data_IF_263601546730
#
_entry.id   IF_263601546730
#
_cell.length_a   1.000
_cell.length_b   1.000
_cell.length_c   1.000
_cell.angle_alpha   90.00
_cell.angle_beta   90.00
_cell.angle_gamma   90.00
#
_symmetry.space_group_name_H-M   'P 1'
#
loop_
_entity.id
_entity.type
_entity.pdbx_description
1 polymer ?
#
# COMPACT_ATOMS: atom_id res chain seq x y z
N UNK A 1 49.26 -70.76 -6.32
CA UNK A 1 48.74 -69.20 -7.02
C UNK A 1 47.05 -69.63 -6.55
N UNK A 2 46.89 -69.70 -5.23
CA UNK A 2 45.90 -69.57 -4.41
C UNK A 2 45.54 -69.00 -3.16
N UNK A 3 46.92 -68.82 -2.38
CA UNK A 3 46.56 -68.19 -1.55
C UNK A 3 46.98 -66.61 -0.70
N UNK A 4 47.38 -66.07 -2.04
CA UNK A 4 47.33 -64.76 -2.26
C UNK A 4 45.99 -63.53 -2.68
N UNK A 5 45.23 -64.37 -3.22
CA UNK A 5 43.85 -64.28 -3.43
C UNK A 5 42.21 -63.78 -2.23
N UNK A 6 42.84 -64.40 -1.23
CA UNK A 6 41.83 -64.58 0.20
C UNK A 6 41.88 -63.35 0.72
N UNK A 7 42.98 -62.30 1.04
CA UNK A 7 42.85 -61.71 1.77
C UNK A 7 43.09 -60.17 0.86
N UNK A 8 42.35 -60.29 -0.29
CA UNK A 8 41.83 -59.06 -0.58
C UNK A 8 40.39 -58.90 -0.59
N UNK A 9 39.53 -59.31 -0.16
CA UNK A 9 38.15 -59.70 -0.33
C UNK A 9 37.60 -59.67 1.54
N UNK A 10 38.55 -59.19 2.47
CA UNK A 10 38.24 -58.76 4.02
C UNK A 10 37.10 -57.75 4.21
N UNK A 11 35.97 -57.95 4.62
CA UNK A 11 35.12 -57.00 4.83
C UNK A 11 35.83 -55.95 5.69
N UNK A 12 35.83 -54.73 5.25
CA UNK A 12 36.78 -53.29 6.17
C UNK A 12 35.86 -53.08 7.20
N UNK A 13 35.11 -53.54 8.23
CA UNK A 13 34.49 -53.81 9.12
C UNK A 13 35.65 -52.66 10.24
N UNK A 14 35.82 -51.66 9.88
CA UNK A 14 36.73 -50.85 10.53
C UNK A 14 36.30 -49.42 10.03
N UNK A 15 35.02 -48.39 9.92
CA UNK A 15 35.36 -47.82 9.72
C UNK A 15 33.94 -46.59 10.28
N UNK A 16 34.82 -46.44 11.34
CA UNK A 16 34.08 -45.84 12.89
C UNK A 16 33.57 -44.49 12.13
N UNK A 17 32.11 -43.75 12.36
CA UNK A 17 31.93 -42.77 11.67
C UNK A 17 32.41 -41.44 12.65
N UNK A 18 33.63 -40.73 12.28
CA UNK A 18 33.72 -39.88 12.86
C UNK A 18 32.27 -38.47 12.78
N UNK A 19 32.48 -37.95 14.17
CA UNK A 19 31.47 -36.97 13.93
C UNK A 19 31.67 -36.14 12.85
N UNK A 20 31.19 -35.84 11.84
CA UNK A 20 31.44 -34.77 10.90
C UNK A 20 30.97 -33.32 11.48
N UNK A 21 32.12 -32.87 11.63
CA UNK A 21 31.65 -30.68 12.04
C UNK A 21 30.90 -30.98 11.10
N UNK A 22 29.56 -30.00 11.69
CA UNK A 22 28.16 -30.34 11.28
C UNK A 22 28.51 -28.57 10.60
N UNK A 23 29.23 -28.54 9.34
CA UNK A 23 29.57 -27.49 8.57
C UNK A 23 28.09 -26.84 7.91
N UNK A 24 27.10 -26.13 8.82
CA UNK A 24 26.12 -25.07 8.06
C UNK A 24 26.55 -24.81 6.97
N UNK A 25 26.96 -25.28 6.00
CA UNK A 25 26.62 -24.61 4.72
C UNK A 25 25.46 -23.63 3.90
N UNK A 26 25.69 -22.25 4.66
CA UNK A 26 25.00 -21.28 4.53
C UNK A 26 24.69 -21.10 2.92
N UNK A 27 23.59 -22.15 2.52
CA UNK A 27 23.37 -21.10 0.97
C UNK A 27 22.42 -19.95 0.91
N UNK A 28 24.10 -18.78 0.86
CA UNK A 28 23.43 -17.76 0.62
C UNK A 28 23.02 -18.11 -1.28
N UNK A 29 22.11 -18.24 -1.18
CA UNK A 29 21.49 -18.33 -2.97
C UNK A 29 22.38 -16.88 -3.29
N UNK A 30 23.22 -17.37 -4.38
CA UNK A 30 23.64 -15.75 -5.16
C UNK A 30 22.88 -14.67 -5.42
N UNK A 31 23.52 -13.49 -4.93
CA UNK A 31 22.77 -12.57 -5.43
C UNK A 31 22.01 -12.92 -6.52
N UNK A 32 20.50 -12.83 -6.73
CA UNK A 32 19.84 -13.28 -8.16
C UNK A 32 20.28 -12.01 -9.00
N UNK A 33 21.65 -12.42 -10.35
CA UNK A 33 21.19 -11.32 -11.35
C UNK A 33 20.92 -10.48 -11.73
N UNK A 34 20.77 -9.21 -11.08
CA UNK A 34 20.61 -7.69 -11.20
C UNK A 34 22.12 -6.92 -11.49
N UNK A 35 22.87 -7.97 -11.25
CA UNK A 35 24.38 -7.99 -11.73
C UNK A 35 24.90 -7.65 -12.82
N UNK A 36 24.39 -7.37 -14.05
CA UNK A 36 24.72 -6.89 -15.14
C UNK A 36 24.98 -5.24 -15.56
N UNK A 37 26.55 -5.19 -15.07
CA UNK A 37 27.41 -4.25 -14.99
C UNK A 37 27.10 -3.02 -14.51
N UNK A 38 26.57 -2.60 -13.41
CA UNK A 38 26.46 -1.63 -12.20
C UNK A 38 26.92 -1.51 -10.97
N UNK A 39 27.97 -0.29 -10.44
CA UNK A 39 27.95 -0.28 -8.77
C UNK A 39 26.85 -0.23 -8.43
N UNK A 40 26.06 -1.19 -8.01
CA UNK A 40 24.85 -1.40 -6.58
C UNK A 40 25.17 -0.77 -5.49
N UNK A 41 26.09 -0.73 -4.94
CA UNK A 41 26.69 -0.15 -3.28
C UNK A 41 26.80 1.54 -3.63
N UNK A 42 26.91 1.86 -4.52
CA UNK A 42 26.55 3.44 -5.29
C UNK A 42 24.81 3.53 -5.20
N UNK A 43 24.21 3.45 -6.14
CA UNK A 43 22.68 3.31 -5.94
C UNK A 43 22.64 3.07 -5.08
N UNK A 44 22.77 2.06 -4.25
CA UNK A 44 21.93 1.58 -2.55
C UNK A 44 22.24 2.76 -1.56
N UNK A 45 23.70 3.20 -1.84
CA UNK A 45 24.46 4.19 -0.66
C UNK A 45 23.53 5.59 -1.20
N UNK A 46 23.17 6.21 -2.12
CA UNK A 46 22.40 6.95 -2.35
C UNK A 46 21.02 7.37 -2.55
N UNK A 47 20.10 5.52 -2.30
CA UNK A 47 19.20 5.71 -1.88
C UNK A 47 18.75 5.94 -0.70
N UNK A 48 19.85 5.44 0.37
CA UNK A 48 20.44 6.21 1.73
C UNK A 48 20.07 7.13 1.85
N UNK A 49 21.22 7.86 1.44
CA UNK A 49 21.27 9.45 1.54
C UNK A 49 19.77 10.46 1.15
N UNK A 50 19.70 10.12 -0.01
CA UNK A 50 17.89 10.74 -0.51
C UNK A 50 17.30 10.33 0.48
N UNK A 51 17.19 9.37 1.19
CA UNK A 51 15.98 9.08 2.59
C UNK A 51 16.13 9.86 3.67
N UNK A 52 17.66 9.92 4.19
CA UNK A 52 17.99 10.64 5.32
C UNK A 52 17.47 12.03 4.89
N UNK A 53 18.01 12.58 3.47
CA UNK A 53 18.12 14.20 3.13
C UNK A 53 16.44 14.88 3.53
N UNK A 54 15.68 13.51 2.72
CA UNK A 54 14.15 13.38 2.66
C UNK A 54 13.31 13.90 4.21
N UNK A 55 13.91 13.01 5.51
CA UNK A 55 13.82 13.00 6.28
C UNK A 55 14.29 14.28 7.22
N UNK A 56 15.31 14.76 7.04
CA UNK A 56 15.83 16.81 7.18
C UNK A 56 15.02 17.20 6.52
N UNK A 57 14.63 17.29 5.74
CA UNK A 57 14.14 18.61 4.71
C UNK A 57 12.58 18.71 4.89
N UNK A 58 11.85 17.39 5.12
CA UNK A 58 10.54 17.30 6.02
C UNK A 58 10.23 18.73 7.06
N UNK A 59 10.65 18.54 8.45
CA UNK A 59 10.75 19.09 9.39
C UNK A 59 11.59 20.84 8.68
N UNK A 60 12.58 20.92 8.51
CA UNK A 60 12.78 22.05 7.86
C UNK A 60 12.02 22.96 6.91
N UNK A 61 11.42 22.17 6.22
CA UNK A 61 10.05 23.35 5.26
C UNK A 61 9.18 23.85 5.39
N UNK A 62 9.00 22.87 6.58
CA UNK A 62 7.59 23.53 7.67
C UNK A 62 7.97 24.46 9.07
N UNK A 63 9.23 24.50 9.06
CA UNK A 63 9.76 25.53 10.01
C UNK A 63 10.04 26.97 9.51
N UNK A 64 11.35 26.62 8.41
CA UNK A 64 11.43 27.83 7.38
C UNK A 64 10.67 27.43 6.36
N UNK A 65 9.48 28.22 5.90
CA UNK A 65 8.53 27.57 4.37
C UNK A 65 9.62 29.00 3.45
N UNK A 66 10.33 28.27 3.03
CA UNK A 66 10.90 28.80 1.50
C UNK A 66 11.20 28.32 0.22
N UNK A 67 11.31 28.95 -0.83
CA UNK A 67 10.84 28.07 -2.29
C UNK A 67 12.05 27.03 -2.12
N UNK A 68 13.27 27.16 -2.13
CA UNK A 68 14.30 26.48 -2.58
C UNK A 68 14.35 25.18 -1.31
N UNK A 69 13.45 25.18 0.18
CA UNK A 69 13.30 24.17 1.05
C UNK A 69 12.17 23.43 -0.03
N UNK A 70 10.77 23.82 -0.41
CA UNK A 70 10.12 23.11 -1.20
C UNK A 70 10.38 22.69 -2.19
N UNK A 71 11.28 23.47 -3.58
CA UNK A 71 12.04 23.06 -4.36
C UNK A 71 12.71 21.36 -4.13
N UNK A 72 13.63 21.27 -3.00
CA UNK A 72 14.62 20.30 -2.39
C UNK A 72 13.52 19.14 -1.95
N UNK A 73 12.41 19.62 -1.04
CA UNK A 73 11.61 18.33 -0.66
C UNK A 73 10.89 18.34 -1.75
N UNK A 74 10.46 18.52 -3.45
CA UNK A 74 9.92 18.07 -4.02
C UNK A 74 10.70 17.07 -4.56
N UNK A 75 11.73 17.43 -4.87
CA UNK A 75 12.69 16.73 -5.73
C UNK A 75 13.27 15.60 -4.90
N UNK A 76 13.77 15.38 -4.02
CA UNK A 76 13.84 14.67 -2.68
C UNK A 76 12.45 13.21 -2.30
N UNK A 77 11.81 13.94 -2.22
CA UNK A 77 10.35 13.18 -2.89
C UNK A 77 9.83 12.30 -3.95
N UNK A 78 9.74 12.80 -5.30
CA UNK A 78 9.79 12.34 -6.12
C UNK A 78 10.96 11.45 -6.52
N UNK A 79 12.35 11.33 -6.12
CA UNK A 79 13.51 10.52 -6.53
C UNK A 79 13.14 9.04 -5.81
N UNK A 80 13.21 9.35 -4.18
CA UNK A 80 12.72 8.37 -3.11
C UNK A 80 11.56 7.58 -3.27
N UNK A 81 10.46 8.64 -3.92
CA UNK A 81 9.15 7.29 -4.41
C UNK A 81 9.62 6.47 -5.60
N UNK A 82 10.03 7.18 -6.84
CA UNK A 82 10.19 6.87 -7.77
C UNK A 82 11.84 5.29 -7.65
N UNK A 83 12.52 5.02 -6.91
CA UNK A 83 13.30 4.24 -6.34
C UNK A 83 12.58 2.81 -5.51
N UNK A 84 11.70 3.46 -4.60
CA UNK A 84 10.78 2.61 -4.14
C UNK A 84 10.01 1.82 -5.07
N UNK A 85 9.05 2.64 -5.78
CA UNK A 85 8.01 1.91 -6.45
C UNK A 85 9.00 0.91 -7.32
N UNK A 86 9.91 1.38 -7.73
CA UNK A 86 10.76 0.74 -8.79
C UNK A 86 11.16 -0.79 -8.20
N UNK A 87 11.42 -0.82 -6.81
CA UNK A 87 11.58 -2.19 -6.54
C UNK A 87 10.49 -3.09 -6.29
N UNK A 88 9.43 -1.90 -5.72
CA UNK A 88 7.91 -2.99 -5.78
C UNK A 88 7.68 -3.14 -7.28
N UNK A 89 8.22 -2.79 -8.32
CA UNK A 89 7.65 -3.64 -9.79
C UNK A 89 8.46 -4.13 -10.02
N UNK A 90 10.50 -3.84 -9.38
CA UNK A 90 10.66 -5.84 -9.90
C UNK A 90 10.03 -6.61 -9.40
N UNK A 91 9.66 -6.82 -8.05
CA UNK A 91 9.41 -7.95 -6.91
C UNK A 91 7.69 -8.44 -7.61
N UNK A 92 7.38 -7.35 -7.90
CA UNK A 92 5.84 -8.23 -8.20
C UNK A 92 5.61 -8.70 -9.76
N UNK A 93 6.14 -7.40 -10.18
CA UNK A 93 6.05 -7.71 -12.10
C UNK A 93 7.04 -8.36 -12.44
N UNK A 94 7.17 -9.59 -12.25
CA UNK A 94 8.11 -11.19 -12.53
C UNK A 94 7.41 -11.71 -14.31
N UNK A 95 8.45 -11.44 -15.05
CA UNK A 95 7.96 -11.73 -16.54
C UNK A 95 7.50 -13.18 -16.43
N UNK A 96 7.77 -13.93 -15.79
CA UNK A 96 7.71 -15.16 -15.57
C UNK A 96 5.70 -15.41 -15.23
N UNK A 97 5.05 -14.57 -14.97
CA UNK A 97 3.89 -14.14 -13.98
C UNK A 97 3.23 -13.67 -15.41
N UNK A 98 3.64 -12.47 -15.39
CA UNK A 98 2.46 -11.41 -16.28
C UNK A 98 3.19 -11.25 -17.42
N UNK A 99 4.47 -11.93 -18.31
CA UNK A 99 4.87 -12.16 -19.68
C UNK A 99 5.60 -11.05 -19.68
N UNK A 100 6.36 -10.78 -20.81
CA UNK A 100 7.58 -10.08 -21.45
C UNK A 100 7.13 -8.60 -21.29
N UNK A 101 5.56 -8.13 -21.44
CA UNK A 101 5.32 -6.87 -21.96
C UNK A 101 5.53 -5.91 -21.01
N UNK A 102 4.84 -6.14 -20.00
CA UNK A 102 3.92 -5.42 -18.97
C UNK A 102 5.40 -4.81 -17.87
N UNK A 103 6.36 -5.80 -17.52
CA UNK A 103 7.46 -4.85 -16.57
C UNK A 103 8.03 -3.86 -17.63
N UNK A 104 8.24 -4.03 -18.59
CA UNK A 104 8.51 -2.58 -19.72
C UNK A 104 7.49 -1.79 -19.24
N UNK A 105 6.61 -1.75 -19.72
CA UNK A 105 5.22 -0.52 -19.62
C UNK A 105 5.13 -0.43 -18.43
N UNK A 106 5.51 -0.90 -17.17
CA UNK A 106 5.19 -0.62 -15.94
C UNK A 106 6.69 0.47 -15.50
N UNK A 107 7.72 0.39 -16.10
CA UNK A 107 8.94 1.15 -15.96
C UNK A 107 8.57 1.92 -16.75
N UNK A 108 7.78 2.31 -17.71
CA UNK A 108 7.91 3.03 -18.44
C UNK A 108 6.98 4.19 -17.80
N UNK A 109 5.59 3.85 -17.37
CA UNK A 109 4.58 4.54 -16.88
C UNK A 109 5.03 5.08 -15.69
N UNK A 110 5.88 4.48 -15.18
CA UNK A 110 6.91 4.91 -13.44
C UNK A 110 7.43 6.06 -14.03
N UNK A 111 7.93 6.35 -15.04
CA UNK A 111 9.21 7.46 -15.63
C UNK A 111 7.73 8.51 -15.71
N UNK A 112 6.75 8.42 -16.75
CA UNK A 112 6.05 9.26 -17.33
C UNK A 112 5.17 9.67 -15.52
N UNK A 113 4.79 8.81 -14.93
CA UNK A 113 4.11 9.06 -13.42
C UNK A 113 5.35 10.11 -12.80
N UNK A 114 6.60 9.99 -12.55
CA UNK A 114 7.54 10.59 -12.05
C UNK A 114 8.06 12.46 -12.53
N UNK A 115 7.83 12.41 -14.05
CA UNK A 115 7.76 13.67 -14.70
C UNK A 115 6.63 14.54 -14.52
N UNK A 116 5.30 13.74 -14.55
CA UNK A 116 4.61 14.48 -14.31
C UNK A 116 4.34 15.09 -13.01
N UNK A 117 4.60 14.35 -12.16
CA UNK A 117 4.41 15.04 -10.29
C UNK A 117 5.59 15.62 -10.53
N UNK A 118 7.15 15.08 -10.80
CA UNK A 118 7.76 16.21 -10.60
C UNK A 118 7.54 17.89 -11.13
N UNK A 119 6.88 17.91 -12.95
CA UNK A 119 6.71 19.25 -13.25
C UNK A 119 5.39 19.56 -12.47
N UNK A 120 4.47 18.72 -12.08
CA UNK A 120 3.47 19.43 -11.25
C UNK A 120 3.58 20.30 -10.04
N UNK A 121 4.51 19.65 -8.73
CA UNK A 121 5.19 20.07 -8.08
C UNK A 121 5.83 21.22 -8.47
N UNK A 122 6.70 21.21 -9.45
CA UNK A 122 7.87 22.66 -9.93
C UNK A 122 6.95 24.19 -10.40
N UNK A 123 5.52 23.33 -11.14
CA UNK A 123 4.81 24.19 -11.05
C UNK A 123 3.99 24.91 -9.87
N UNK A 124 3.67 24.14 -8.91
CA UNK A 124 2.89 24.56 -7.80
C UNK A 124 3.97 24.93 -7.08
N UNK A 125 5.59 25.31 -7.31
CA UNK A 125 6.57 26.08 -6.80
C UNK A 125 6.57 27.57 -6.67
N UNK A 126 6.81 27.24 -8.62
CA UNK A 126 7.04 28.71 -9.17
C UNK A 126 5.60 29.46 -9.06
N UNK A 127 4.52 29.01 -9.87
CA UNK A 127 3.33 29.69 -9.96
C UNK A 127 2.80 29.89 -9.05
N UNK A 128 2.78 29.06 -8.11
CA UNK A 128 1.85 29.02 -7.04
C UNK A 128 2.16 29.73 -5.46
N UNK A 129 1.54 29.51 -4.60
CA UNK A 129 2.03 30.08 -2.94
C UNK A 129 3.14 28.95 -2.56
N UNK A 130 3.63 27.77 -3.14
CA UNK A 130 4.86 26.43 -2.47
C UNK A 130 3.96 25.14 -1.52
N UNK A 131 4.36 24.08 -1.39
CA UNK A 131 3.83 23.23 -0.74
C UNK A 131 3.71 23.50 0.73
N UNK A 132 4.90 23.90 1.25
CA UNK A 132 4.58 24.00 2.57
C UNK A 132 3.84 25.19 3.11
N UNK A 133 3.65 26.04 2.34
CA UNK A 133 2.51 27.32 2.46
C UNK A 133 1.11 26.52 2.12
N UNK A 134 0.99 26.31 1.13
CA UNK A 134 -0.04 25.25 0.94
C UNK A 134 -0.81 24.62 2.10
N UNK A 135 0.52 23.69 2.60
CA UNK A 135 -0.21 22.45 3.81
C UNK A 135 -0.67 23.60 5.29
N UNK A 136 0.22 24.62 5.71
CA UNK A 136 -0.01 25.42 6.09
C UNK A 136 -1.83 25.77 5.89
N UNK A 137 -1.74 26.79 5.04
CA UNK A 137 -3.40 26.96 4.36
C UNK A 137 -4.30 26.40 4.63
N UNK A 138 -3.97 24.82 3.99
CA UNK A 138 -4.85 23.65 4.64
C UNK A 138 -5.30 23.40 6.02
N UNK A 139 -4.14 23.17 7.29
CA UNK A 139 -4.35 23.20 8.27
C UNK A 139 -5.12 24.10 8.99
N UNK A 140 -4.70 25.70 8.40
CA UNK A 140 -5.26 27.01 8.95
C UNK A 140 -7.14 27.20 8.98
N UNK A 141 -7.21 26.30 7.33
CA UNK A 141 -8.89 26.11 6.50
C UNK A 141 -9.42 25.20 7.75
N UNK A 142 -8.76 24.25 7.48
CA UNK A 142 -9.38 23.10 8.55
C UNK A 142 -9.82 23.31 10.16
N UNK A 143 -8.94 23.89 11.28
CA UNK A 143 -9.00 24.25 11.92
C UNK A 143 -10.08 25.99 11.84
N UNK A 144 -10.18 26.50 11.32
CA UNK A 144 -11.40 27.65 10.79
C UNK A 144 -12.41 26.81 10.42
N UNK A 145 -12.45 26.02 9.97
CA UNK A 145 -13.96 24.96 9.57
C UNK A 145 -14.26 23.97 10.89
N UNK A 146 -13.48 23.84 11.90
CA UNK A 146 -13.91 23.40 12.88
C UNK A 146 -14.64 24.64 13.75
N UNK A 147 -13.66 25.57 13.85
CA UNK A 147 -14.08 26.60 14.70
C UNK A 147 -15.42 27.51 14.54
N UNK A 148 -15.61 27.30 13.11
CA UNK A 148 -17.00 28.17 12.99
C UNK A 148 -18.41 26.70 12.58
N UNK A 149 -18.16 25.85 12.77
CA UNK A 149 -19.33 24.50 12.30
C UNK A 149 -19.61 24.56 13.78
N UNK A 150 -19.84 25.44 14.72
CA UNK A 150 -20.80 25.16 16.20
C UNK A 150 -21.18 27.10 16.22
N UNK A 151 -22.08 27.40 15.30
CA UNK A 151 -22.70 28.73 15.97
C UNK A 151 -23.68 28.57 15.77
N UNK A 152 -23.49 29.18 17.42
CA UNK A 152 -24.75 29.39 18.70
C UNK A 152 -25.72 30.32 17.50
N UNK A 153 -26.56 29.79 16.78
CA UNK A 153 -27.86 30.32 15.89
C UNK A 153 -27.48 31.96 17.17
N UNK A 154 -26.94 32.93 16.83
CA UNK A 154 -27.86 34.01 17.20
C UNK A 154 -28.11 34.93 16.04
N UNK A 155 -29.66 34.74 16.43
CA UNK A 155 -30.32 35.91 15.45
C UNK A 155 -29.96 37.09 15.94
N UNK A 156 -30.25 37.81 14.73
CA UNK A 156 -29.81 39.38 14.75
C UNK A 156 -30.92 39.53 13.78
N UNK A 157 -32.01 40.77 13.94
CA UNK A 157 -33.08 41.42 13.23
C UNK A 157 -32.15 42.01 12.06
N UNK A 158 -33.21 41.79 11.27
CA UNK A 158 -33.59 41.64 9.70
C UNK A 158 -33.30 43.09 9.51
N UNK A 159 -32.21 43.55 8.59
CA UNK A 159 -33.05 44.89 8.21
C UNK A 159 -33.17 44.68 6.39
N UNK A 160 -33.88 44.36 5.86
CA UNK A 160 -34.61 43.74 4.14
C UNK A 160 -34.97 45.22 3.67
N UNK A 161 -33.74 45.86 2.81
CA UNK A 161 -33.87 47.20 1.96
C UNK A 161 -34.00 46.24 0.34
N UNK A 162 -35.48 46.48 0.24
CA UNK A 162 -35.41 45.52 -0.89
C UNK A 162 -34.97 46.47 -2.51
N UNK A 163 -34.34 46.11 -3.15
CA UNK A 163 -34.23 46.59 -4.32
C UNK A 163 -34.38 45.71 -5.81
N UNK A 164 -35.43 45.96 -6.55
CA UNK A 164 -35.57 45.19 -7.93
C UNK A 164 -34.20 44.11 -8.52
N UNK A 165 -35.25 43.09 -8.56
CA UNK A 165 -36.58 42.48 -9.76
C UNK A 165 -35.38 42.09 -10.82
N UNK A 166 -34.66 40.92 -11.77
CA UNK A 166 -35.00 40.33 -12.71
C UNK A 166 -35.52 39.13 -12.72
N UNK A 167 -36.64 39.09 -13.52
CA UNK A 167 -37.59 37.99 -13.79
C UNK A 167 -36.58 37.22 -14.67
N UNK A 168 -36.60 35.75 -14.83
CA UNK A 168 -37.46 34.81 -15.93
C UNK A 168 -37.28 32.87 -15.82
N UNK A 169 -38.26 32.56 -15.78
CA UNK A 169 -37.92 31.09 -16.43
C UNK A 169 -37.41 30.17 -15.41
N UNK A 170 -38.30 29.64 -14.32
CA UNK A 170 -38.73 28.53 -13.33
C UNK A 170 -39.42 27.78 -14.46
N UNK A 171 -38.91 26.76 -15.33
CA UNK A 171 -39.80 26.23 -15.98
C UNK A 171 -38.63 25.25 -17.43
N UNK A 172 -37.78 24.50 -16.83
CA UNK A 172 -37.20 23.73 -17.51
C UNK A 172 -35.82 23.10 -16.86
N UNK A 173 -36.24 21.97 -15.88
CA UNK A 173 -35.21 20.82 -15.53
C UNK A 173 -35.82 19.56 -14.54
N UNK A 174 -36.94 19.38 -15.12
CA UNK A 174 -37.92 18.62 -14.33
C UNK A 174 -38.29 17.07 -14.54
N UNK A 175 -37.01 16.61 -15.47
CA UNK A 175 -36.52 15.76 -16.29
C UNK A 175 -35.28 14.46 -15.50
N UNK A 176 -34.74 15.15 -14.83
CA UNK A 176 -33.32 14.27 -14.94
C UNK A 176 -33.31 14.03 -13.39
N UNK A 177 -33.25 15.41 -12.52
CA UNK A 177 -33.45 15.30 -10.93
C UNK A 177 -34.11 13.95 -10.26
N UNK A 178 -35.60 13.72 -10.26
CA UNK A 178 -36.53 12.74 -10.09
C UNK A 178 -35.91 10.97 -10.64
N UNK A 179 -35.16 11.26 -11.56
CA UNK A 179 -34.50 9.55 -12.19
C UNK A 179 -33.06 9.54 -11.52
N UNK A 180 -32.24 10.37 -11.64
CA UNK A 180 -31.07 10.47 -10.64
C UNK A 180 -31.31 9.96 -9.27
N UNK A 181 -32.45 10.54 -8.68
CA UNK A 181 -32.93 10.11 -7.34
C UNK A 181 -33.38 8.56 -7.02
N UNK A 182 -34.58 8.53 -7.93
CA UNK A 182 -34.48 7.29 -8.01
C UNK A 182 -33.39 6.23 -8.51
N UNK A 183 -32.52 6.33 -9.15
CA UNK A 183 -31.27 5.59 -9.47
C UNK A 183 -30.35 5.79 -8.49
N UNK A 184 -30.04 6.55 -7.95
CA UNK A 184 -29.14 6.53 -6.50
C UNK A 184 -30.05 5.68 -5.79
N UNK A 185 -31.09 6.02 -4.91
CA UNK A 185 -32.00 5.20 -4.19
C UNK A 185 -31.68 3.61 -4.23
N UNK A 186 -32.36 3.33 -5.70
CA UNK A 186 -32.05 2.01 -6.20
C UNK A 186 -30.62 1.82 -6.14
N UNK A 187 -29.57 2.27 -6.40
CA UNK A 187 -28.33 1.82 -6.04
C UNK A 187 -27.63 1.31 -4.66
N UNK A 188 -28.47 2.19 -3.60
CA UNK A 188 -28.25 2.22 -2.23
C UNK A 188 -29.37 1.20 -1.60
N UNK A 189 -30.59 0.70 -2.20
CA UNK A 189 -30.99 -0.20 -1.84
C UNK A 189 -30.56 -1.96 -2.22
N UNK A 190 -29.57 -1.90 -3.75
CA UNK A 190 -29.08 -2.77 -4.02
C UNK A 190 -27.86 -2.92 -2.84
N UNK A 191 -26.72 -2.02 -2.69
CA UNK A 191 -25.76 -2.27 -1.90
C UNK A 191 -26.48 -2.73 -0.34
N UNK A 192 -27.62 -1.88 0.06
CA UNK A 192 -27.87 -2.51 1.13
C UNK A 192 -27.59 -3.62 1.28
N UNK A 193 -29.10 -4.10 0.31
CA UNK A 193 -29.18 -5.92 0.24
C UNK A 193 -27.84 -6.91 0.06
N UNK A 194 -27.37 -6.65 -0.36
CA UNK A 194 -25.88 -7.16 -0.64
C UNK A 194 -24.44 -7.32 0.62
N UNK A 195 -24.91 -6.23 1.37
CA UNK A 195 -24.18 -6.31 3.20
C UNK A 195 -25.06 -6.90 3.61
N UNK A 196 -26.28 -6.91 3.65
CA UNK A 196 -27.19 -7.47 4.31
C UNK A 196 -26.68 -9.35 4.31
N UNK A 197 -26.96 -9.55 2.82
CA UNK A 197 -26.56 -11.05 2.59
C UNK A 197 -25.03 -11.33 2.77
N UNK A 198 -24.08 -10.74 2.78
CA UNK A 198 -22.59 -10.77 3.27
C UNK A 198 -22.68 -11.18 4.98
N UNK A 199 -23.75 -10.01 5.33
CA UNK A 199 -23.54 -10.53 6.70
C UNK A 199 -24.01 -11.95 7.40
N UNK A 200 -24.69 -12.08 7.02
CA UNK A 200 -25.45 -13.63 6.36
C UNK A 200 -24.85 -14.67 6.02
N UNK A 201 -23.89 -15.05 5.39
CA UNK A 201 -23.21 -15.35 4.88
C UNK A 201 -22.03 -15.90 5.72
N UNK A 202 -21.34 -14.82 6.42
CA UNK A 202 -20.33 -14.96 7.10
C UNK A 202 -20.96 -15.55 8.78
N UNK A 203 -22.39 -15.24 9.05
CA UNK A 203 -22.73 -15.92 10.50
C UNK A 203 -22.89 -17.35 9.88
N UNK A 204 -23.38 -18.00 8.88
CA UNK A 204 -23.71 -19.44 8.58
C UNK A 204 -22.41 -20.32 8.79
N UNK A 205 -21.34 -19.42 8.33
CA UNK A 205 -20.01 -19.80 8.11
C UNK A 205 -19.69 -20.20 9.60
N UNK A 206 -19.55 -19.54 10.85
CA UNK A 206 -19.65 -19.10 12.17
C UNK A 206 -20.02 -20.26 12.23
N UNK A 207 -21.44 -20.61 12.30
CA UNK A 207 -22.18 -21.69 13.16
C UNK A 207 -21.48 -22.83 12.34
N UNK A 208 -21.51 -23.42 10.96
CA UNK A 208 -20.74 -24.25 10.33
C UNK A 208 -19.42 -24.47 10.91
N UNK A 209 -18.85 -23.53 11.57
CA UNK A 209 -17.28 -24.01 12.02
C UNK A 209 -17.50 -24.42 13.76
N UNK A 210 -18.11 -23.79 14.12
CA UNK A 210 -18.54 -23.98 15.59
C UNK A 210 -19.04 -25.61 15.48
N UNK A 211 -20.13 -26.11 14.74
CA UNK A 211 -21.11 -27.16 14.74
C UNK A 211 -19.16 -28.18 14.31
N UNK A 212 -18.68 -28.15 13.55
CA UNK A 212 -17.80 -28.78 13.32
C UNK A 212 -16.57 -29.00 14.47
N UNK A 213 -16.40 -28.11 15.17
CA UNK A 213 -15.37 -27.71 16.12
C UNK A 213 -16.40 -29.19 17.52
N UNK A 214 -17.12 -28.32 17.79
CA UNK A 214 -18.19 -29.43 18.35
C UNK A 214 -17.79 -30.71 18.56
N UNK A 215 -17.80 -31.08 16.80
CA UNK A 215 -18.20 -32.73 16.40
C UNK A 215 -16.73 -33.35 16.50
N UNK A 216 -15.51 -32.28 16.82
CA UNK A 216 -14.28 -32.68 16.87
C UNK A 216 -14.10 -32.80 18.18
N UNK A 217 -14.35 -31.60 19.73
CA UNK A 217 -14.86 -32.13 20.74
C UNK A 217 -15.46 -33.60 20.86
N UNK A 218 -16.15 -33.72 20.84
CA UNK A 218 -17.13 -35.08 20.89
C UNK A 218 -16.33 -36.19 20.64
N UNK A 219 -15.80 -35.97 19.38
CA UNK A 219 -14.66 -37.65 18.71
C UNK A 219 -13.70 -38.02 19.62
N UNK A 220 -13.19 -36.62 20.34
CA UNK A 220 -12.25 -36.29 21.15
C UNK A 220 -12.59 -37.12 22.90
N UNK A 221 -13.68 -36.60 23.12
CA UNK A 221 -14.01 -37.12 24.44
C UNK A 221 -14.52 -38.91 24.41
N UNK A 222 -15.28 -39.47 23.44
CA UNK A 222 -15.21 -40.74 22.98
C UNK A 222 -13.87 -41.70 23.13
N UNK A 223 -12.95 -41.08 22.40
CA UNK A 223 -11.86 -41.58 22.26
C UNK A 223 -11.07 -41.62 23.52
N UNK A 224 -11.53 -40.95 24.68
CA UNK A 224 -10.74 -40.62 26.01
C UNK A 224 -11.25 -41.83 27.03
N UNK A 225 -12.82 -41.59 26.55
CA UNK A 225 -13.85 -42.53 27.55
C UNK A 225 -13.48 -44.16 26.82
N UNK A 226 -12.76 -44.05 25.57
CA UNK A 226 -12.60 -45.71 24.92
C UNK A 226 -10.88 -45.77 26.15
N UNK A 227 -10.11 -45.19 26.05
CA UNK A 227 -9.72 -45.23 27.11
C UNK A 227 -9.31 -45.55 28.31
N UNK A 228 -10.52 -45.73 28.89
CA UNK A 228 -10.64 -45.33 30.48
C UNK A 228 -11.28 -46.80 31.10
N UNK A 229 -11.83 -47.53 29.65
CA UNK A 229 -12.25 -49.00 29.59
C UNK A 229 -11.23 -49.68 29.77
#
# INVERSE_FOLDING_TARGET
>A
MTLQLALRNAPRINEFPYPQPFTRTIALSSPRLSAAGGNHTTLWTLERVVSLALLGVIPAAFLVPSQTLDALMAVSLVLHSRWGIEAMITDYVRPGIVGNVLPKVSHASLLLLSLATLGGLFYLIYNDIGIAKSVKLLNLFMKNKIKYRNPKFVESPCKVTSRSQLSTNSARRHVSTEGLIKFLKSKITILEEDHDRINQEMAEQKELLEKALERSKVMEQQRDQAFMK
#
